data_IF_330329149174
#
_entry.id   IF_330329149174
#
_cell.length_a   1.000
_cell.length_b   1.000
_cell.length_c   1.000
_cell.angle_alpha   90.00
_cell.angle_beta   90.00
_cell.angle_gamma   90.00
#
_symmetry.space_group_name_H-M   'P 1'
#
loop_
_entity.id
_entity.type
_entity.pdbx_description
1 polymer ?
#
# COMPACT_ATOMS: atom_id res chain seq x y z
N UNK A 1 -35.00 19.59 -26.85
CA UNK A 1 -34.36 19.35 -26.05
C UNK A 1 -34.63 18.30 -25.39
N UNK A 2 -33.25 17.40 -25.15
CA UNK A 2 -33.79 15.75 -24.42
C UNK A 2 -33.83 16.07 -22.99
N UNK A 3 -33.63 14.84 -22.12
CA UNK A 3 -34.13 14.96 -20.66
C UNK A 3 -32.60 15.66 -20.22
N UNK A 4 -31.56 14.77 -20.96
CA UNK A 4 -30.05 14.73 -20.21
C UNK A 4 -29.26 16.24 -20.84
N UNK A 5 -30.09 16.86 -21.88
CA UNK A 5 -29.50 18.43 -22.25
C UNK A 5 -30.27 19.40 -21.05
N UNK A 6 -31.58 19.33 -20.90
CA UNK A 6 -32.51 20.06 -19.76
C UNK A 6 -31.21 19.92 -18.19
N UNK A 7 -31.42 18.91 -17.93
CA UNK A 7 -30.31 18.94 -16.81
C UNK A 7 -28.63 19.41 -16.64
N UNK A 8 -27.92 18.91 -18.00
CA UNK A 8 -27.14 19.78 -18.04
C UNK A 8 -27.27 21.42 -18.12
N UNK A 9 -28.01 21.57 -18.78
CA UNK A 9 -28.29 23.19 -18.87
C UNK A 9 -29.03 23.45 -17.29
N UNK A 10 -29.55 23.46 -16.50
CA UNK A 10 -29.78 23.39 -15.35
C UNK A 10 -28.51 23.44 -14.06
N UNK A 11 -27.62 22.47 -14.54
CA UNK A 11 -26.82 22.33 -13.53
C UNK A 11 -25.33 23.33 -13.87
N UNK A 12 -25.50 23.83 -15.46
CA UNK A 12 -24.76 24.94 -16.00
C UNK A 12 -25.33 26.37 -15.63
N UNK A 13 -26.16 26.66 -15.38
CA UNK A 13 -26.73 27.91 -14.80
C UNK A 13 -26.45 27.76 -13.26
N UNK A 14 -26.77 26.57 -12.51
CA UNK A 14 -26.83 26.78 -11.16
C UNK A 14 -24.59 26.94 -10.83
N UNK A 15 -23.71 26.53 -11.58
CA UNK A 15 -22.32 26.62 -11.53
C UNK A 15 -22.34 28.43 -11.97
N UNK A 16 -22.79 28.68 -12.87
CA UNK A 16 -22.60 30.17 -12.96
C UNK A 16 -23.40 30.87 -12.00
N UNK A 17 -24.21 30.91 -11.14
CA UNK A 17 -25.09 31.45 -10.08
C UNK A 17 -23.64 31.40 -9.10
N UNK A 18 -23.06 30.35 -8.79
CA UNK A 18 -21.98 29.91 -7.60
C UNK A 18 -20.88 30.61 -8.12
N UNK A 19 -20.52 31.05 -9.53
CA UNK A 19 -19.36 31.93 -9.65
C UNK A 19 -19.26 33.20 -9.41
N UNK A 20 -20.98 33.45 -9.82
CA UNK A 20 -21.10 35.02 -9.64
C UNK A 20 -21.31 35.27 -8.11
N UNK A 21 -21.28 34.55 -7.31
CA UNK A 21 -21.23 34.66 -6.34
C UNK A 21 -20.01 34.72 -4.98
N UNK A 22 -18.73 34.10 -5.84
CA UNK A 22 -17.79 33.62 -5.58
C UNK A 22 -17.26 35.14 -5.67
N UNK A 23 -17.33 35.73 -7.46
CA UNK A 23 -16.95 36.84 -8.04
C UNK A 23 -16.85 38.08 -6.89
N UNK A 24 -18.29 38.22 -6.25
CA UNK A 24 -18.75 39.39 -5.33
C UNK A 24 -17.62 38.95 -4.15
N UNK A 25 -17.39 38.03 -3.47
CA UNK A 25 -16.78 38.09 -2.66
C UNK A 25 -15.23 37.76 -2.97
N UNK A 26 -14.72 37.99 -4.34
CA UNK A 26 -13.70 38.46 -4.33
C UNK A 26 -13.72 39.96 -4.66
N UNK A 27 -14.60 40.93 -4.98
CA UNK A 27 -14.82 41.99 -4.86
C UNK A 27 -14.94 42.35 -3.67
N UNK A 28 -15.53 42.16 -2.80
CA UNK A 28 -15.88 42.41 -1.21
C UNK A 28 -14.07 41.85 -0.24
N UNK A 29 -13.26 41.40 -1.01
CA UNK A 29 -12.15 40.94 -0.53
C UNK A 29 -11.05 42.05 -1.16
N UNK A 30 -11.27 42.68 -2.16
CA UNK A 30 -9.98 43.77 -2.75
C UNK A 30 -10.71 45.12 -2.45
N UNK A 31 -11.88 45.50 -1.73
CA UNK A 31 -12.48 46.20 -1.60
C UNK A 31 -11.97 46.30 0.22
N UNK A 32 -12.36 45.43 0.67
CA UNK A 32 -10.92 45.24 2.00
C UNK A 32 -10.02 45.92 2.20
N UNK A 33 -9.36 45.34 0.89
CA UNK A 33 -7.95 45.94 0.86
C UNK A 33 -7.30 47.29 0.73
N UNK A 34 -8.42 47.78 -0.46
CA UNK A 34 -8.32 49.32 -0.65
C UNK A 34 -8.72 49.96 0.72
N UNK A 35 -9.77 49.68 1.61
CA UNK A 35 -10.03 50.38 2.63
C UNK A 35 -9.12 50.06 4.04
N UNK A 36 -8.24 49.55 3.87
CA UNK A 36 -7.10 49.16 4.75
C UNK A 36 -7.89 48.30 6.15
N UNK A 37 -8.32 47.31 5.69
CA UNK A 37 -8.83 46.10 6.28
C UNK A 37 -8.11 45.25 7.10
N UNK A 38 -8.45 44.47 8.51
CA UNK A 38 -7.92 43.73 8.78
C UNK A 38 -7.33 41.99 7.98
N UNK A 39 -6.19 41.70 8.00
CA UNK A 39 -5.87 40.94 7.10
C UNK A 39 -6.97 39.44 7.04
N UNK A 40 -7.94 39.59 8.50
CA UNK A 40 -8.15 37.91 8.89
C UNK A 40 -9.63 38.65 8.04
N UNK A 41 -9.99 39.45 7.91
CA UNK A 41 -11.44 40.13 7.18
C UNK A 41 -11.42 39.80 5.46
N UNK A 42 -9.89 39.90 5.05
CA UNK A 42 -9.83 40.05 3.88
C UNK A 42 -9.89 38.32 3.34
N UNK A 43 -9.24 37.54 4.33
CA UNK A 43 -8.38 36.14 4.05
C UNK A 43 -10.07 35.98 4.40
N UNK A 44 -11.24 35.84 5.37
CA UNK A 44 -12.80 35.13 5.10
C UNK A 44 -13.02 35.55 4.13
N UNK A 45 -13.23 36.47 3.42
CA UNK A 45 -14.06 36.76 2.15
C UNK A 45 -13.38 35.81 1.14
N UNK A 46 -11.83 35.67 0.98
CA UNK A 46 -11.15 35.19 -0.13
C UNK A 46 -11.39 33.43 0.28
N UNK A 47 -11.27 32.73 1.65
CA UNK A 47 -11.65 31.77 1.74
C UNK A 47 -13.08 30.86 1.29
N UNK A 48 -14.18 32.22 1.96
CA UNK A 48 -15.83 31.74 1.18
C UNK A 48 -15.70 32.22 0.05
N UNK A 49 -15.23 32.45 -0.79
CA UNK A 49 -15.41 31.92 -2.02
C UNK A 49 -14.69 31.29 -2.79
N UNK A 50 -13.63 30.69 -2.47
CA UNK A 50 -13.02 29.25 -2.79
C UNK A 50 -13.51 28.44 -2.37
N UNK A 51 -14.37 28.05 -1.20
CA UNK A 51 -15.25 27.28 -0.77
C UNK A 51 -16.18 26.87 -1.55
N UNK A 52 -16.73 28.27 -1.85
CA UNK A 52 -18.19 27.82 -2.79
C UNK A 52 -17.94 27.59 -4.16
N UNK A 53 -16.52 27.77 -4.53
CA UNK A 53 -16.12 27.14 -5.93
C UNK A 53 -15.75 25.81 -6.15
N UNK A 54 -15.41 25.26 -4.69
CA UNK A 54 -14.72 23.79 -4.26
C UNK A 54 -16.16 23.29 -4.48
N UNK A 55 -17.42 23.84 -3.69
CA UNK A 55 -18.34 23.00 -3.65
C UNK A 55 -19.33 23.12 -5.67
N UNK A 56 -19.03 23.94 -6.37
CA UNK A 56 -19.21 24.14 -7.44
C UNK A 56 -18.62 23.21 -8.69
N UNK A 57 -17.37 22.51 -8.16
CA UNK A 57 -16.58 22.08 -9.12
C UNK A 57 -15.84 20.79 -8.44
N UNK A 58 -16.77 20.27 -8.04
CA UNK A 58 -15.84 18.66 -6.93
C UNK A 58 -14.73 17.96 -8.01
N UNK A 59 -15.38 17.97 -9.52
CA UNK A 59 -14.72 17.18 -10.37
C UNK A 59 -13.05 17.88 -10.67
N UNK A 60 -13.20 19.13 -10.37
CA UNK A 60 -11.68 20.23 -10.75
C UNK A 60 -11.06 19.61 -9.12
N UNK A 61 -11.92 19.78 -8.15
CA UNK A 61 -10.99 19.88 -6.66
C UNK A 61 -10.84 18.73 -6.23
N UNK A 62 -11.26 18.12 -5.94
CA UNK A 62 -10.91 16.35 -5.86
C UNK A 62 -9.91 15.88 -6.54
N UNK A 63 -8.39 16.00 -5.60
CA UNK A 63 -7.59 15.82 -5.88
C UNK A 63 -7.45 14.14 -5.86
N UNK A 64 -7.42 13.46 -7.49
CA UNK A 64 -7.07 12.63 -7.77
C UNK A 64 -7.02 11.51 -6.32
N UNK A 65 -7.22 11.03 -5.28
CA UNK A 65 -7.21 9.98 -4.85
C UNK A 65 -5.66 9.52 -4.62
N UNK A 66 -4.31 10.23 -4.53
CA UNK A 66 -3.00 9.37 -4.82
C UNK A 66 -3.22 7.88 -4.82
N UNK A 67 -3.33 7.66 -6.07
CA UNK A 67 -3.51 5.80 -6.33
C UNK A 67 -3.33 5.39 -5.08
N UNK A 68 -4.37 4.14 -5.19
CA UNK A 68 -4.18 3.68 -3.84
C UNK A 68 -2.63 2.75 -3.50
N UNK A 69 -2.08 3.32 -2.21
CA UNK A 69 -0.95 3.80 -2.21
C UNK A 69 -0.74 2.21 -2.09
N UNK A 70 0.22 1.79 -3.24
CA UNK A 70 0.39 -0.03 -3.24
C UNK A 70 0.61 -0.43 -2.13
N UNK A 71 0.19 -1.04 -1.23
CA UNK A 71 -0.17 -1.62 0.35
C UNK A 71 1.21 -2.18 -0.63
N UNK A 72 2.64 -2.00 -0.21
CA UNK A 72 4.06 -3.11 -0.30
C UNK A 72 3.71 -3.64 0.59
N UNK A 73 3.31 -5.08 0.17
CA UNK A 73 2.87 -6.30 1.30
C UNK A 73 4.80 -6.21 1.61
N UNK A 74 4.62 -6.13 3.33
CA UNK A 74 5.48 -6.02 3.80
C UNK A 74 6.21 -7.62 3.86
N UNK A 75 7.72 -7.34 3.02
CA UNK A 75 8.08 -8.99 2.70
C UNK A 75 8.42 -9.48 3.67
N UNK A 76 7.60 -10.09 4.50
CA UNK A 76 7.93 -11.10 5.62
C UNK A 76 9.32 -11.07 6.34
N UNK A 77 9.57 -11.16 6.58
CA UNK A 77 11.53 -11.31 6.51
C UNK A 77 11.73 -12.93 7.54
N UNK A 78 11.40 -13.95 6.61
CA UNK A 78 11.32 -15.73 6.88
C UNK A 78 13.34 -15.78 7.28
N UNK A 79 13.95 -15.14 7.46
CA UNK A 79 15.02 -15.33 7.91
C UNK A 79 14.90 -16.21 9.29
N UNK A 80 14.19 -15.79 10.15
CA UNK A 80 13.92 -16.37 11.44
C UNK A 80 13.52 -17.62 11.53
N UNK A 81 12.16 -17.34 10.78
CA UNK A 81 11.39 -18.77 10.21
C UNK A 81 12.15 -19.98 9.85
N UNK A 82 12.81 -19.77 9.00
CA UNK A 82 13.66 -20.53 8.58
C UNK A 82 14.54 -20.79 9.64
N UNK A 83 15.54 -20.37 10.17
CA UNK A 83 16.22 -20.49 11.40
C UNK A 83 15.69 -21.48 12.25
N UNK A 84 14.60 -21.00 12.68
CA UNK A 84 13.76 -22.02 13.41
C UNK A 84 13.42 -23.33 13.35
N UNK A 85 13.07 -23.23 11.60
CA UNK A 85 12.66 -24.45 11.12
C UNK A 85 13.79 -25.41 10.85
N UNK A 86 15.00 -25.11 10.45
CA UNK A 86 16.37 -25.82 10.82
C UNK A 86 16.79 -26.26 12.31
N UNK A 87 16.81 -25.19 12.95
CA UNK A 87 17.00 -25.62 14.42
C UNK A 87 16.14 -26.81 15.06
N UNK A 88 14.54 -26.83 14.27
CA UNK A 88 14.26 -27.91 14.98
C UNK A 88 13.99 -29.16 14.27
N UNK A 89 14.63 -29.34 12.51
CA UNK A 89 15.00 -30.69 12.39
C UNK A 89 16.38 -30.93 12.65
N UNK A 90 16.94 -30.28 13.22
CA UNK A 90 18.37 -30.74 13.75
C UNK A 90 18.16 -31.42 15.39
N UNK A 91 16.84 -30.91 15.74
CA UNK A 91 16.86 -31.45 17.07
C UNK A 91 15.87 -32.63 16.77
N UNK A 92 14.87 -32.76 16.17
CA UNK A 92 13.73 -33.84 15.52
C UNK A 92 15.15 -34.97 15.42
N UNK A 93 16.06 -34.96 14.45
CA UNK A 93 16.83 -35.63 14.35
C UNK A 93 18.03 -36.27 14.93
N UNK A 94 18.15 -35.47 16.09
CA UNK A 94 18.99 -35.66 17.13
C UNK A 94 18.23 -36.53 18.43
N UNK A 95 16.74 -36.34 18.48
CA UNK A 95 16.22 -37.09 19.20
C UNK A 95 16.30 -38.12 18.74
N UNK A 96 15.21 -38.75 17.67
CA UNK A 96 14.96 -39.84 16.83
C UNK A 96 16.37 -40.56 17.18
N UNK A 97 18.13 -40.46 16.83
CA UNK A 97 18.84 -40.91 17.12
C UNK A 97 19.00 -41.55 18.54
N UNK A 98 18.58 -40.80 19.58
CA UNK A 98 18.45 -41.10 21.10
C UNK A 98 17.33 -42.04 21.55
N UNK A 99 16.37 -41.69 20.74
CA UNK A 99 15.15 -42.45 20.96
C UNK A 99 15.02 -43.81 20.70
N UNK A 100 15.81 -43.65 19.02
CA UNK A 100 15.81 -45.01 18.28
C UNK A 100 16.95 -45.93 17.86
N UNK A 101 17.95 -44.98 18.45
CA UNK A 101 19.42 -45.65 18.38
C UNK A 101 19.82 -44.83 17.13
N UNK A 102 21.12 -44.88 16.40
CA UNK A 102 21.47 -45.21 15.03
C UNK A 102 21.23 -46.48 14.15
N UNK A 103 20.34 -46.39 13.78
CA UNK A 103 19.70 -47.56 12.78
C UNK A 103 20.48 -48.03 12.00
N UNK A 104 21.90 -47.27 11.57
CA UNK A 104 23.13 -47.91 11.39
C UNK A 104 23.71 -48.72 12.11
N UNK A 105 23.76 -50.25 11.70
CA UNK A 105 24.70 -50.88 12.23
C UNK A 105 26.14 -50.80 11.67
N UNK A 106 26.80 -49.76 12.86
CA UNK A 106 28.31 -49.39 12.61
C UNK A 106 28.72 -50.51 12.87
N UNK A 107 28.91 -51.54 13.19
CA UNK A 107 29.55 -52.68 13.01
C UNK A 107 30.10 -53.11 11.68
N UNK A 108 29.58 -52.81 10.73
CA UNK A 108 30.07 -53.31 10.06
C UNK A 108 31.42 -52.42 9.42
N UNK A 109 32.88 -52.34 9.85
CA UNK A 109 33.93 -52.18 9.76
C UNK A 109 34.20 -53.05 8.41
N UNK A 110 34.51 -52.31 7.28
CA UNK A 110 35.37 -53.19 5.98
C UNK A 110 36.30 -53.79 6.65
N UNK A 111 35.86 -55.05 6.32
CA UNK A 111 37.37 -56.19 6.74
C UNK A 111 37.80 -56.41 5.70
N UNK A 112 39.28 -56.55 5.26
CA UNK A 112 40.42 -56.48 4.21
C UNK A 112 39.55 -57.82 3.41
N UNK A 113 38.69 -58.63 4.02
CA UNK A 113 37.79 -60.08 3.00
C UNK A 113 36.65 -59.13 2.26
N UNK A 114 36.87 -58.33 2.24
CA UNK A 114 35.20 -57.77 1.79
C UNK A 114 36.34 -57.24 0.22
N UNK A 115 37.47 -57.26 -0.06
CA UNK A 115 37.88 -56.68 -1.18
C UNK A 115 37.83 -57.43 -2.14
N UNK A 116 38.49 -58.93 -2.00
CA UNK A 116 38.29 -59.94 -3.09
C UNK A 116 36.89 -60.43 -3.58
N UNK A 117 36.08 -60.26 -2.88
CA UNK A 117 34.59 -60.10 -3.17
C UNK A 117 33.74 -59.38 -4.04
N UNK A 118 34.19 -58.53 -3.70
CA UNK A 118 34.22 -56.88 -4.70
C UNK A 118 34.87 -56.96 -6.20
N UNK A 119 36.43 -57.63 -6.32
CA UNK A 119 36.74 -57.42 -7.27
C UNK A 119 37.02 -59.10 -7.97
N UNK A 120 36.00 -60.17 -7.77
CA UNK A 120 36.09 -61.24 -8.63
C UNK A 120 35.59 -60.98 -9.45
N UNK A 121 35.76 -60.78 -11.24
CA UNK A 121 35.08 -60.79 -12.51
C UNK A 121 34.84 -62.31 -12.41
N UNK A 122 33.41 -62.38 -13.09
CA UNK A 122 32.21 -63.62 -12.74
C UNK A 122 33.12 -64.22 -13.97
N UNK A 123 33.15 -65.70 -13.99
CA UNK A 123 33.83 -66.58 -14.75
C UNK A 123 32.58 -67.23 -15.80
#
# INVERSE_FOLDING_TARGET
MTPEELERHSDLIHKAKILSGASEQYFKAARAIEIGESEEVRYRFIKSAKESIEDAFPEVFQVRQPAPKYVIKEEHDHKITKIIAIAALILGVLYSFVKFGPTGDLSKTWTADDIPKATAYPK
#
